data_IF_659969016413
#
_entry.id   IF_659969016413
#
_cell.length_a   1.000
_cell.length_b   1.000
_cell.length_c   1.000
_cell.angle_alpha   90.00
_cell.angle_beta   90.00
_cell.angle_gamma   90.00
#
_symmetry.space_group_name_H-M   'P 1'
#
loop_
_entity.id
_entity.type
_entity.pdbx_description
1 polymer ?
#
# COMPACT_ATOMS: atom_id res chain seq x y z
N UNK A 1 23.56 -17.93 -25.01
CA UNK A 1 23.52 -16.60 -23.72
C UNK A 1 22.37 -15.75 -24.66
N UNK A 2 21.01 -15.84 -24.74
CA UNK A 2 19.94 -15.09 -24.70
C UNK A 2 19.54 -14.17 -24.43
N UNK A 3 20.28 -12.89 -24.61
CA UNK A 3 20.33 -11.89 -23.66
C UNK A 3 19.40 -11.55 -23.05
N UNK A 4 19.09 -11.14 -21.93
CA UNK A 4 17.94 -10.67 -21.03
C UNK A 4 17.11 -9.16 -22.18
N UNK A 5 18.10 -8.61 -22.78
CA UNK A 5 18.27 -7.24 -23.89
C UNK A 5 17.02 -7.35 -24.83
N UNK A 6 16.82 -8.30 -25.03
CA UNK A 6 15.84 -8.11 -25.97
C UNK A 6 14.17 -8.06 -25.34
N UNK A 7 14.06 -9.08 -23.93
CA UNK A 7 12.89 -8.95 -23.37
C UNK A 7 12.21 -7.29 -22.79
N UNK A 8 13.36 -6.72 -22.57
CA UNK A 8 13.11 -4.87 -21.77
C UNK A 8 12.41 -4.14 -23.43
N UNK A 9 12.63 -4.65 -24.50
CA UNK A 9 12.39 -3.73 -25.55
C UNK A 9 11.00 -4.41 -26.01
N UNK A 10 9.97 -5.50 -25.90
CA UNK A 10 8.88 -6.25 -25.95
C UNK A 10 7.83 -4.77 -25.17
N UNK A 11 6.86 -3.94 -26.49
CA UNK A 11 6.13 -2.98 -25.89
C UNK A 11 4.84 -3.14 -25.09
N UNK A 12 4.99 -5.08 -24.47
CA UNK A 12 3.81 -5.21 -23.70
C UNK A 12 4.70 -4.81 -21.94
N UNK A 13 5.97 -5.34 -22.00
CA UNK A 13 6.72 -5.94 -20.99
C UNK A 13 6.82 -3.92 -20.70
N UNK A 14 7.09 -3.10 -21.02
CA UNK A 14 6.58 -1.47 -20.92
C UNK A 14 5.46 -1.38 -20.30
N UNK A 15 4.27 -1.77 -20.93
CA UNK A 15 3.18 -1.12 -20.35
C UNK A 15 2.82 -2.36 -19.04
N UNK A 16 3.49 -3.32 -18.92
CA UNK A 16 3.31 -4.09 -17.50
C UNK A 16 3.49 -2.81 -16.09
N UNK A 17 5.06 -2.68 -16.53
CA UNK A 17 6.05 -2.36 -15.70
C UNK A 17 5.38 -0.62 -15.51
N UNK A 18 4.37 -0.02 -16.42
CA UNK A 18 3.76 1.15 -16.19
C UNK A 18 2.87 0.98 -15.27
N UNK A 19 2.06 0.18 -15.58
CA UNK A 19 0.72 -0.22 -14.77
C UNK A 19 1.44 -0.56 -13.55
N UNK A 20 2.29 -1.25 -13.21
CA UNK A 20 2.90 -2.22 -11.38
C UNK A 20 3.33 -0.33 -11.37
N UNK A 21 3.74 0.31 -11.58
CA UNK A 21 4.34 1.77 -11.09
C UNK A 21 3.45 2.12 -10.78
N UNK A 22 2.39 2.51 -11.12
CA UNK A 22 1.27 3.39 -11.13
C UNK A 22 0.18 3.02 -9.85
N UNK A 23 0.60 1.19 -9.68
CA UNK A 23 -0.17 0.83 -8.86
C UNK A 23 0.45 1.21 -7.42
N UNK A 24 1.94 0.80 -7.45
CA UNK A 24 2.65 0.99 -6.34
C UNK A 24 2.44 2.39 -5.73
N UNK A 25 2.82 3.27 -6.81
CA UNK A 25 2.44 5.07 -6.63
C UNK A 25 1.40 5.12 -5.96
N UNK A 26 0.36 4.62 -6.37
CA UNK A 26 -0.93 5.10 -5.51
C UNK A 26 -1.15 3.96 -4.20
N UNK A 27 -0.35 2.89 -3.49
CA UNK A 27 -0.39 2.70 -2.92
C UNK A 27 0.15 3.44 -1.47
N UNK A 28 1.68 3.93 -2.40
CA UNK A 28 2.53 5.20 -1.64
C UNK A 28 2.07 6.26 -0.83
N UNK A 29 1.25 6.85 -2.15
CA UNK A 29 0.22 7.98 -2.00
C UNK A 29 -0.85 7.67 -0.68
N UNK A 30 -1.46 6.18 -0.82
CA UNK A 30 -2.56 5.97 0.12
C UNK A 30 -1.68 5.94 1.85
N UNK A 31 -0.72 5.31 1.89
CA UNK A 31 0.28 5.35 2.68
C UNK A 31 0.72 6.53 3.31
N UNK A 32 1.26 7.45 2.73
CA UNK A 32 2.02 8.84 2.70
C UNK A 32 0.73 10.01 3.12
N UNK A 33 -0.23 9.90 2.31
CA UNK A 33 -1.03 11.45 2.69
C UNK A 33 -1.69 11.61 4.54
N UNK A 34 -2.19 9.97 4.60
CA UNK A 34 -3.23 9.61 5.91
C UNK A 34 -1.93 10.15 6.83
N UNK A 35 -0.69 9.57 6.93
CA UNK A 35 0.35 9.19 7.83
C UNK A 35 1.02 11.13 8.10
N UNK A 36 1.06 12.06 6.79
CA UNK A 36 1.48 13.07 6.98
C UNK A 36 0.38 14.07 7.51
N UNK A 37 -0.57 13.57 6.90
CA UNK A 37 -1.85 14.59 7.44
C UNK A 37 -2.00 14.38 9.20
N UNK A 38 -2.00 13.21 9.57
CA UNK A 38 -1.74 12.69 11.04
C UNK A 38 -1.00 13.30 11.96
N UNK A 39 0.76 13.75 11.14
CA UNK A 39 1.53 13.90 12.00
C UNK A 39 1.61 15.93 12.06
N UNK A 40 0.88 15.92 11.13
CA UNK A 40 0.61 18.03 10.80
C UNK A 40 -0.34 18.37 12.10
N UNK A 41 -1.10 17.07 11.64
CA UNK A 41 -2.45 17.83 12.98
C UNK A 41 -1.77 17.57 14.62
N UNK A 42 -1.15 16.78 14.54
CA UNK A 42 -0.15 16.09 16.17
C UNK A 42 0.79 17.45 16.21
N UNK A 43 1.45 17.84 14.99
CA UNK A 43 2.34 18.98 15.59
C UNK A 43 1.77 20.27 15.03
N UNK A 44 0.77 20.64 15.02
CA UNK A 44 0.44 22.03 14.67
C UNK A 44 -0.74 22.53 15.84
N UNK A 45 -1.62 21.40 15.90
CA UNK A 45 -2.86 21.39 16.54
C UNK A 45 -3.24 20.15 17.12
N UNK A 46 -2.05 19.58 18.31
CA UNK A 46 -2.58 18.30 19.36
C UNK A 46 -3.55 18.91 19.80
N UNK A 47 -4.05 19.92 20.22
CA UNK A 47 -5.57 19.97 21.18
C UNK A 47 -6.93 19.29 20.07
N UNK A 48 -6.49 19.07 18.74
CA UNK A 48 -8.13 18.79 18.25
C UNK A 48 -7.52 16.91 18.34
N UNK A 49 -6.75 16.21 18.37
CA UNK A 49 -6.22 15.12 19.35
C UNK A 49 -6.75 14.31 20.26
N UNK A 50 -6.28 15.36 21.47
CA UNK A 50 -6.61 15.59 22.75
C UNK A 50 -7.53 15.63 23.29
N UNK A 51 -8.88 15.86 22.15
CA UNK A 51 -10.38 16.45 22.53
C UNK A 51 -11.04 15.17 22.78
N UNK A 52 -11.59 15.21 23.86
CA UNK A 52 -12.30 14.18 24.32
C UNK A 52 -13.90 13.99 23.78
N UNK A 53 -14.06 12.41 23.06
CA UNK A 53 -15.52 11.80 22.51
C UNK A 53 -16.49 12.26 23.75
N UNK A 54 -16.34 12.18 24.64
CA UNK A 54 -17.52 12.30 25.60
C UNK A 54 -16.94 12.76 26.72
N UNK A 55 -17.91 13.89 27.73
CA UNK A 55 -17.44 14.27 29.08
C UNK A 55 -17.45 13.28 29.97
N UNK A 56 -17.23 12.02 30.03
CA UNK A 56 -17.01 11.25 30.73
C UNK A 56 -16.27 9.79 30.08
N UNK A 57 -15.61 10.15 28.42
CA UNK A 57 -14.46 9.55 28.25
C UNK A 57 -12.89 9.42 28.44
N UNK A 58 -12.21 8.38 28.69
CA UNK A 58 -10.72 8.69 28.73
C UNK A 58 -10.53 8.63 26.72
N UNK A 59 -11.14 8.32 26.25
CA UNK A 59 -10.78 7.69 24.63
C UNK A 59 -11.25 9.86 24.45
N UNK A 60 -9.93 10.04 23.61
CA UNK A 60 -9.67 10.79 22.91
C UNK A 60 -9.91 10.86 21.42
N UNK A 61 -10.21 11.94 20.91
CA UNK A 61 -10.23 11.86 19.31
C UNK A 61 -8.87 10.77 18.39
N UNK A 62 -7.51 11.15 18.87
CA UNK A 62 -6.47 11.29 18.56
C UNK A 62 -6.57 9.34 18.50
N UNK A 63 -7.53 8.63 19.55
CA UNK A 63 -7.15 7.53 19.74
C UNK A 63 -8.00 6.59 18.48
N UNK A 64 -9.11 6.47 18.13
CA UNK A 64 -10.07 5.93 16.99
C UNK A 64 -9.55 6.29 15.87
N UNK A 65 -8.56 7.74 15.28
CA UNK A 65 -7.89 8.30 14.86
C UNK A 65 -6.78 7.49 14.34
N UNK A 66 -5.70 7.33 15.21
CA UNK A 66 -4.51 6.71 15.34
C UNK A 66 -4.58 4.77 15.35
N UNK A 67 -5.64 4.81 15.12
CA UNK A 67 -6.47 2.85 14.99
C UNK A 67 -6.73 2.84 13.78
N UNK A 68 -7.15 3.67 13.52
CA UNK A 68 -8.02 3.83 11.72
C UNK A 68 -6.61 3.85 11.07
N UNK A 69 -5.85 4.59 11.28
CA UNK A 69 -4.71 4.97 10.23
C UNK A 69 -3.87 2.90 10.39
N UNK A 70 -3.61 2.47 11.42
CA UNK A 70 -3.05 1.12 11.66
C UNK A 70 -4.10 0.25 10.93
N UNK A 71 -4.75 0.02 10.95
CA UNK A 71 -5.93 -0.80 10.03
C UNK A 71 -5.65 -0.43 8.79
N UNK A 72 -5.83 0.80 8.02
CA UNK A 72 -5.37 1.06 7.17
C UNK A 72 -4.03 0.33 6.47
N UNK A 73 -3.25 1.00 7.29
CA UNK A 73 -2.47 0.66 6.99
C UNK A 73 -1.52 -1.34 6.81
N UNK A 74 -2.29 -1.99 7.39
CA UNK A 74 -2.57 -3.29 7.32
C UNK A 74 -2.96 -3.92 6.22
N UNK A 75 -4.23 -3.02 6.28
CA UNK A 75 -5.21 -3.47 4.85
C UNK A 75 -4.35 -3.24 3.90
N UNK A 76 -3.80 -1.72 3.39
CA UNK A 76 -3.21 -1.46 2.41
C UNK A 76 -1.79 -2.73 1.91
N UNK A 77 -1.18 -3.29 3.22
CA UNK A 77 -0.09 -4.02 3.08
C UNK A 77 -0.66 -5.51 2.75
N UNK A 78 -1.58 -6.10 3.34
CA UNK A 78 -2.62 -7.13 2.91
C UNK A 78 -2.63 -7.00 1.20
N UNK A 79 -3.37 -5.52 1.04
CA UNK A 79 -3.71 -5.61 -0.44
C UNK A 79 -2.85 -5.52 -1.71
N UNK A 80 -1.51 -4.55 -1.10
CA UNK A 80 -0.01 -5.10 -1.57
C UNK A 80 0.37 -6.61 -1.93
N UNK A 81 0.05 -7.08 -0.86
CA UNK A 81 1.10 -8.71 -0.87
C UNK A 81 0.05 -9.77 -1.68
N UNK A 82 -1.26 -9.48 -1.78
CA UNK A 82 -2.16 -10.12 -2.78
C UNK A 82 -2.04 -9.64 -4.30
N UNK A 83 -1.81 -8.78 -4.35
CA UNK A 83 -1.45 -8.14 -5.51
C UNK A 83 -0.08 -8.62 -5.82
N UNK A 84 1.01 -8.31 -5.63
CA UNK A 84 2.15 -8.65 -5.66
C UNK A 84 2.30 -10.52 -5.88
N UNK A 85 1.37 -10.93 -5.09
CA UNK A 85 1.91 -12.42 -5.14
C UNK A 85 0.88 -13.22 -6.25
N UNK A 86 -0.18 -12.30 -6.85
CA UNK A 86 -0.85 -13.01 -8.28
C UNK A 86 0.25 -12.52 -9.46
N UNK A 87 1.72 -12.02 -9.48
CA UNK A 87 2.27 -12.21 -10.04
C UNK A 87 3.35 -13.45 -9.73
N UNK A 88 3.70 -14.08 -8.51
CA UNK A 88 4.12 -15.37 -8.35
C UNK A 88 3.65 -16.42 -8.97
N UNK A 89 1.95 -16.53 -8.34
CA UNK A 89 0.94 -17.53 -8.70
C UNK A 89 0.96 -17.92 -10.41
N UNK A 90 1.44 -16.56 -11.49
CA UNK A 90 1.33 -16.64 -12.85
C UNK A 90 2.71 -17.25 -12.87
N UNK A 91 3.61 -16.89 -12.22
CA UNK A 91 5.03 -17.82 -12.64
C UNK A 91 4.72 -19.45 -12.53
N UNK A 92 4.66 -19.72 -11.33
CA UNK A 92 4.40 -20.93 -10.55
C UNK A 92 3.09 -21.82 -11.15
N UNK A 93 2.04 -21.55 -11.94
CA UNK A 93 1.76 -21.90 -12.52
C UNK A 93 1.88 -22.11 -14.18
N UNK A 94 3.25 -21.26 -14.73
CA UNK A 94 3.58 -22.02 -15.97
C UNK A 94 4.91 -22.83 -15.41
N UNK A 95 5.51 -22.90 -14.60
CA UNK A 95 6.53 -24.08 -14.38
C UNK A 95 6.09 -25.81 -14.11
N UNK A 96 4.10 -25.48 -13.30
CA UNK A 96 3.58 -27.03 -13.30
C UNK A 96 2.95 -27.31 -14.91
N UNK A 97 2.82 -26.07 -15.64
CA UNK A 97 2.24 -26.48 -16.95
C UNK A 97 3.37 -26.95 -18.38
N UNK A 98 4.81 -26.74 -17.77
CA UNK A 98 5.99 -27.40 -18.51
C UNK A 98 6.28 -28.73 -17.43
N UNK A 99 5.43 -29.55 -16.30
CA UNK A 99 5.90 -30.85 -16.12
C UNK A 99 4.91 -31.68 -16.12
N UNK A 100 3.81 -31.57 -16.81
CA UNK A 100 2.94 -31.90 -17.41
C UNK A 100 3.43 -32.05 -19.57
#
# INVERSE_FOLDING_TARGET
MTTLAGIRQQPQFKELVRRRRHFVAWLTALTLLPYYAFILVASFAPQLLATTLSANSIINVGWPLGFALILGTWLLTGLYIRRANGEFDALTALILKRAK
#
